data_IF_938650397940
#
_entry.id   IF_938650397940
#
_cell.length_a   1.000
_cell.length_b   1.000
_cell.length_c   1.000
_cell.angle_alpha   90.00
_cell.angle_beta   90.00
_cell.angle_gamma   90.00
#
_symmetry.space_group_name_H-M   'P 1'
#
loop_
_entity.id
_entity.type
_entity.pdbx_description
1 polymer ?
#
# COMPACT_ATOMS: atom_id res chain seq x y z
N UNK A 1 6.68 -21.66 -29.94
CA UNK A 1 5.64 -20.64 -29.98
C UNK A 1 6.37 -19.28 -30.74
N UNK A 2 6.16 -18.65 -31.02
CA UNK A 2 6.73 -17.60 -31.45
C UNK A 2 6.32 -16.19 -30.61
N UNK A 3 6.92 -15.96 -29.66
CA UNK A 3 7.08 -15.13 -28.97
C UNK A 3 6.83 -13.64 -29.58
N UNK A 4 5.55 -13.40 -29.85
CA UNK A 4 5.36 -11.69 -30.70
C UNK A 4 5.75 -10.73 -29.92
N UNK A 5 6.82 -9.72 -30.03
CA UNK A 5 7.09 -8.87 -29.59
C UNK A 5 5.71 -7.77 -29.03
N UNK A 6 5.87 -7.28 -27.79
CA UNK A 6 5.36 -6.81 -27.44
C UNK A 6 4.94 -5.17 -28.46
N UNK A 7 3.96 -4.44 -28.28
CA UNK A 7 4.04 -3.17 -29.63
C UNK A 7 4.56 -2.23 -28.49
N UNK A 8 5.25 -0.92 -29.48
CA UNK A 8 5.69 0.38 -28.95
C UNK A 8 4.72 1.12 -28.08
N UNK A 9 3.62 1.10 -28.32
CA UNK A 9 2.75 1.61 -27.39
C UNK A 9 2.67 1.12 -25.66
N UNK A 10 3.02 -0.27 -26.08
CA UNK A 10 2.96 -0.93 -24.59
C UNK A 10 4.50 -0.44 -23.66
N UNK A 11 5.63 -0.52 -24.64
CA UNK A 11 6.87 -0.09 -23.96
C UNK A 11 6.74 1.38 -23.28
N UNK A 12 5.88 2.07 -24.05
CA UNK A 12 6.09 3.94 -23.70
C UNK A 12 5.31 3.53 -22.63
N UNK A 13 4.06 3.32 -22.11
CA UNK A 13 3.38 2.94 -20.69
C UNK A 13 3.90 1.93 -19.96
N UNK A 14 5.11 1.22 -20.49
CA UNK A 14 5.67 0.63 -19.40
C UNK A 14 6.95 1.30 -18.86
N UNK A 15 7.90 1.99 -19.60
CA UNK A 15 8.51 2.63 -19.26
C UNK A 15 7.81 4.12 -18.22
N UNK A 16 7.04 4.90 -18.57
CA UNK A 16 6.39 5.43 -18.12
C UNK A 16 6.02 5.09 -16.28
N UNK A 17 5.42 3.88 -16.18
CA UNK A 17 5.58 3.13 -14.77
C UNK A 17 6.35 2.49 -13.92
N UNK A 18 7.25 2.50 -14.86
CA UNK A 18 8.82 2.32 -14.30
C UNK A 18 8.73 3.41 -13.53
N UNK A 19 9.11 4.69 -14.85
CA UNK A 19 9.56 6.05 -13.83
C UNK A 19 8.35 6.37 -12.80
N UNK A 20 6.77 6.56 -12.95
CA UNK A 20 6.03 6.61 -12.08
C UNK A 20 6.21 5.97 -10.29
N UNK A 21 6.90 4.63 -10.47
CA UNK A 21 6.44 3.67 -9.28
C UNK A 21 7.73 3.52 -8.77
N UNK A 22 9.22 4.21 -9.43
CA UNK A 22 9.90 4.77 -8.76
C UNK A 22 10.08 5.90 -8.16
N UNK A 23 9.28 6.84 -8.65
CA UNK A 23 8.97 8.19 -7.90
C UNK A 23 7.98 7.84 -6.81
N UNK A 24 7.30 7.02 -7.22
CA UNK A 24 6.22 6.89 -5.77
C UNK A 24 7.06 6.16 -4.44
N UNK A 25 7.98 5.25 -5.03
CA UNK A 25 8.63 4.78 -3.79
C UNK A 25 10.00 5.55 -3.03
N UNK A 26 10.07 6.41 -3.94
CA UNK A 26 10.72 7.85 -3.12
C UNK A 26 9.96 8.85 -2.50
N UNK A 27 8.53 8.99 -2.81
CA UNK A 27 7.81 8.91 -2.36
C UNK A 27 7.61 8.83 -0.84
N UNK A 28 6.99 7.08 -0.69
CA UNK A 28 6.90 6.95 0.18
C UNK A 28 7.64 6.82 1.39
N UNK A 29 9.07 6.95 1.59
CA UNK A 29 10.11 7.22 2.40
C UNK A 29 10.40 8.93 2.79
N UNK A 30 9.96 9.50 1.61
CA UNK A 30 10.50 11.40 1.37
C UNK A 30 9.14 11.70 2.55
N UNK A 31 7.95 11.77 2.48
CA UNK A 31 7.23 12.14 2.75
C UNK A 31 6.93 11.75 4.42
N UNK A 32 7.19 10.45 4.86
CA UNK A 32 7.19 10.14 6.61
C UNK A 32 8.04 11.19 6.90
N UNK A 33 9.20 11.03 6.46
CA UNK A 33 10.51 11.84 7.10
C UNK A 33 10.14 13.04 7.22
N UNK A 34 9.98 14.03 5.59
CA UNK A 34 9.56 15.34 5.84
C UNK A 34 8.25 15.77 6.66
N UNK A 35 7.30 14.77 7.02
CA UNK A 35 6.14 15.16 7.78
C UNK A 35 7.10 15.34 9.16
N UNK A 36 7.62 14.13 9.98
CA UNK A 36 8.80 13.71 10.85
C UNK A 36 9.46 15.32 11.80
N UNK A 37 10.48 15.89 10.07
CA UNK A 37 11.04 17.02 10.74
C UNK A 37 9.90 18.68 10.55
N UNK A 38 8.70 18.19 10.19
CA UNK A 38 7.77 19.42 10.44
C UNK A 38 7.08 19.23 11.59
N UNK A 39 6.86 18.02 12.22
CA UNK A 39 6.14 17.69 13.63
C UNK A 39 6.67 16.58 13.97
N UNK A 40 6.61 16.33 15.30
CA UNK A 40 6.95 15.26 16.34
C UNK A 40 6.09 14.63 17.18
N UNK A 41 4.77 15.15 16.56
CA UNK A 41 3.36 14.89 17.07
C UNK A 41 3.49 13.70 16.74
N UNK A 42 3.13 12.61 17.55
CA UNK A 42 2.79 11.04 17.21
C UNK A 42 0.91 11.43 16.62
N UNK A 43 0.24 12.34 16.99
CA UNK A 43 -1.25 12.50 16.21
C UNK A 43 -1.21 13.00 15.11
N UNK A 44 -0.41 13.95 14.72
CA UNK A 44 -0.03 14.82 13.33
C UNK A 44 0.15 14.15 12.38
N UNK A 45 1.28 13.18 13.05
CA UNK A 45 1.76 11.83 12.05
C UNK A 45 0.87 10.85 11.37
N UNK A 46 0.07 10.24 12.52
CA UNK A 46 -1.05 9.37 11.85
C UNK A 46 -2.18 9.57 11.36
N UNK A 47 -2.30 11.22 11.55
CA UNK A 47 -3.38 11.61 10.32
C UNK A 47 -2.79 12.13 8.84
N UNK A 48 -1.30 12.38 8.93
CA UNK A 48 -1.04 12.22 7.30
C UNK A 48 -1.11 10.32 6.90
N UNK A 49 -0.79 9.46 7.87
CA UNK A 49 -1.33 8.45 7.40
C UNK A 49 -2.67 7.92 6.66
N UNK A 50 -3.22 8.65 7.35
CA UNK A 50 -4.74 8.62 7.30
C UNK A 50 -5.21 9.04 5.96
N UNK A 51 -4.85 10.46 5.67
CA UNK A 51 -4.69 11.10 4.62
C UNK A 51 -3.88 10.64 3.33
N UNK A 52 -3.24 9.49 3.42
CA UNK A 52 -2.63 8.35 2.60
C UNK A 52 -3.75 7.31 2.13
N UNK A 53 -3.87 6.20 3.40
CA UNK A 53 -4.95 5.22 2.84
C UNK A 53 -6.52 6.03 2.19
N UNK A 54 -7.10 7.03 3.24
CA UNK A 54 -8.23 7.58 2.71
C UNK A 54 -8.79 7.68 1.50
N UNK A 55 -8.25 7.82 0.43
CA UNK A 55 -8.27 8.21 -1.19
C UNK A 55 -9.11 6.50 -1.51
N UNK A 56 -8.22 5.52 -0.91
CA UNK A 56 -8.15 3.96 -1.48
C UNK A 56 -9.71 4.14 -1.09
N UNK A 57 -10.03 4.06 0.28
CA UNK A 57 -11.43 3.70 1.04
C UNK A 57 -12.16 4.44 0.36
N UNK A 58 -12.55 5.95 0.04
CA UNK A 58 -13.52 6.72 -0.50
C UNK A 58 -13.84 6.55 -1.96
N UNK A 59 -12.32 6.52 -3.00
CA UNK A 59 -12.34 6.16 -4.50
C UNK A 59 -12.52 5.32 -5.18
N UNK A 60 -12.05 4.05 -4.66
CA UNK A 60 -11.36 2.80 -5.01
C UNK A 60 -13.08 2.49 -5.55
N UNK A 61 -14.18 2.70 -5.26
CA UNK A 61 -15.09 2.44 -6.08
C UNK A 61 -15.49 3.12 -6.83
N UNK A 62 -15.73 4.59 -6.68
CA UNK A 62 -16.69 5.38 -7.58
C UNK A 62 -15.29 5.65 -9.22
N UNK A 63 -13.97 5.39 -8.91
CA UNK A 63 -12.89 5.21 -9.76
C UNK A 63 -13.51 5.18 -10.95
N UNK A 64 -13.49 3.59 -10.73
CA UNK A 64 -13.96 2.85 -11.72
C UNK A 64 -14.91 3.35 -13.07
N UNK A 65 -16.21 3.73 -12.56
CA UNK A 65 -17.13 4.74 -13.04
C UNK A 65 -16.39 5.74 -13.69
N UNK A 66 -15.50 6.29 -12.98
CA UNK A 66 -14.86 7.72 -13.82
C UNK A 66 -13.92 7.16 -14.68
N UNK A 67 -13.06 6.28 -14.78
CA UNK A 67 -12.11 5.77 -15.61
C UNK A 67 -13.07 4.98 -16.84
N UNK A 68 -14.24 4.76 -16.39
CA UNK A 68 -14.85 4.21 -17.49
C UNK A 68 -15.64 5.33 -19.01
N UNK A 69 -16.06 6.60 -18.01
CA UNK A 69 -16.26 7.36 -18.99
C UNK A 69 -15.79 8.35 -19.72
N UNK A 70 -14.42 8.67 -19.59
CA UNK A 70 -13.10 9.44 -20.01
C UNK A 70 -12.11 8.10 -20.77
N UNK A 71 -11.44 8.80 -21.68
CA UNK A 71 -10.12 8.39 -22.35
C UNK A 71 -9.31 7.93 -21.23
N UNK A 72 -9.20 6.92 -20.94
CA UNK A 72 -8.04 6.07 -20.04
C UNK A 72 -6.69 6.83 -20.30
N UNK A 73 -6.03 7.37 -21.36
CA UNK A 73 -4.97 7.73 -21.55
C UNK A 73 -4.99 8.87 -20.85
N UNK A 74 -6.32 10.12 -21.11
CA UNK A 74 -6.42 11.15 -20.70
C UNK A 74 -6.18 11.10 -19.34
N UNK A 75 -6.96 10.33 -18.53
CA UNK A 75 -7.35 9.82 -17.02
C UNK A 75 -5.71 9.84 -15.99
N UNK A 76 -4.65 8.99 -17.60
CA UNK A 76 -3.39 9.14 -16.57
C UNK A 76 -2.87 10.23 -16.70
N UNK A 77 -2.23 10.96 -18.10
CA UNK A 77 -2.08 11.78 -18.12
C UNK A 77 -2.36 13.06 -17.26
N UNK A 78 -3.66 12.99 -17.22
CA UNK A 78 -4.27 14.11 -16.00
C UNK A 78 -3.66 13.73 -14.60
N UNK A 79 -3.94 12.80 -14.03
CA UNK A 79 -2.98 12.30 -12.81
C UNK A 79 -2.23 12.52 -12.51
N UNK A 80 -1.09 12.27 -13.52
CA UNK A 80 0.52 12.89 -13.43
C UNK A 80 0.84 13.52 -13.85
N UNK A 81 0.32 14.51 -14.40
CA UNK A 81 0.16 15.99 -14.22
C UNK A 81 -0.24 16.67 -12.98
N UNK A 82 -1.71 15.91 -12.46
CA UNK A 82 -1.73 16.71 -10.91
C UNK A 82 -0.61 16.12 -9.80
N UNK A 83 -0.24 15.32 -9.85
CA UNK A 83 1.00 14.54 -9.09
C UNK A 83 1.94 15.34 -8.93
N UNK A 84 2.45 15.42 -9.84
CA UNK A 84 3.77 16.19 -10.67
C UNK A 84 3.43 17.90 -9.92
N UNK A 85 2.48 18.48 -10.33
CA UNK A 85 2.08 19.84 -9.38
C UNK A 85 1.86 19.89 -8.25
N UNK A 86 1.36 18.56 -7.79
CA UNK A 86 1.20 19.04 -6.08
C UNK A 86 2.69 18.68 -5.74
N UNK A 87 3.21 18.01 -6.28
CA UNK A 87 4.91 17.88 -5.56
C UNK A 87 5.79 18.68 -5.40
N UNK A 88 5.87 19.47 -6.75
CA UNK A 88 6.36 20.87 -7.01
C UNK A 88 6.03 22.15 -6.22
N UNK A 89 4.56 22.32 -5.58
CA UNK A 89 3.93 23.12 -4.67
C UNK A 89 4.76 22.79 -2.92
N UNK A 90 4.60 21.21 -2.81
CA UNK A 90 5.33 21.18 -1.92
C UNK A 90 6.58 21.14 -1.94
N UNK A 91 7.59 20.65 -2.34
CA UNK A 91 8.93 21.09 -2.85
C UNK A 91 9.20 22.80 -2.85
N UNK A 92 8.57 23.76 -3.62
CA UNK A 92 8.33 24.59 -3.62
C UNK A 92 8.27 25.51 -2.44
N UNK A 93 7.14 25.10 -1.45
CA UNK A 93 6.86 25.82 0.02
C UNK A 93 7.89 25.29 0.96
N UNK A 94 8.36 24.28 0.90
CA UNK A 94 9.61 23.85 1.61
C UNK A 94 10.72 24.29 1.50
N UNK A 95 11.05 24.59 0.25
CA UNK A 95 12.08 25.47 -0.44
C UNK A 95 12.04 26.91 0.41
N UNK A 96 10.98 27.70 0.10
CA UNK A 96 10.33 28.78 1.00
C UNK A 96 10.58 29.24 2.46
N UNK A 97 10.71 28.06 2.97
CA UNK A 97 10.37 28.35 4.69
C UNK A 97 11.78 27.19 4.72
N UNK A 98 12.71 26.89 4.10
CA UNK A 98 14.20 26.45 3.79
C UNK A 98 15.08 26.62 5.42
N UNK A 99 14.55 28.31 5.88
CA UNK A 99 15.46 29.12 7.00
C UNK A 99 15.07 28.01 8.28
N UNK A 100 14.01 27.29 8.28
CA UNK A 100 13.05 27.40 9.56
C UNK A 100 13.27 26.11 9.58
N UNK A 101 13.51 25.05 8.35
CA UNK A 101 13.32 23.31 8.30
C UNK A 101 14.76 22.85 8.77
N UNK A 102 15.02 22.82 9.93
CA UNK A 102 16.02 22.24 10.11
C UNK A 102 16.05 20.34 9.53
N UNK A 103 16.56 19.93 8.56
CA UNK A 103 17.05 18.86 8.35
C UNK A 103 17.44 17.80 9.38
N UNK A 104 16.43 16.97 10.17
CA UNK A 104 17.28 16.11 10.68
C UNK A 104 18.16 14.89 10.08
N UNK A 105 19.01 15.37 9.53
CA UNK A 105 20.03 14.29 9.13
C UNK A 105 20.66 13.16 10.74
N UNK A 106 20.43 13.72 11.42
CA UNK A 106 20.69 12.57 13.03
C UNK A 106 20.03 13.19 13.94
N UNK A 107 18.66 12.51 14.52
CA UNK A 107 17.47 13.30 15.80
C UNK A 107 18.99 12.90 16.85
N UNK A 108 19.07 14.09 17.61
CA UNK A 108 19.90 14.02 18.77
C UNK A 108 18.26 14.33 19.63
N UNK A 109 17.97 13.32 20.86
CA UNK A 109 16.70 13.01 21.17
C UNK A 109 16.05 14.30 21.74
N UNK A 110 16.36 15.60 21.62
CA UNK A 110 15.99 16.76 22.62
C UNK A 110 15.40 17.81 21.43
N UNK A 111 15.47 17.48 20.41
CA UNK A 111 14.88 18.79 19.34
C UNK A 111 13.52 18.72 19.35
N UNK A 112 12.73 19.88 20.33
CA UNK A 112 11.43 20.62 20.12
C UNK A 112 11.21 21.01 18.68
N UNK A 113 10.81 20.44 18.14
CA UNK A 113 10.17 20.74 17.04
C UNK A 113 9.00 21.63 17.23
N UNK A 114 8.62 22.98 17.04
CA UNK A 114 7.64 23.78 16.97
C UNK A 114 6.83 22.97 15.42
N UNK A 115 5.74 22.82 15.64
CA UNK A 115 4.65 22.14 14.33
C UNK A 115 4.41 23.78 13.45
N UNK A 116 5.44 23.31 11.97
CA UNK A 116 4.73 24.27 11.37
C UNK A 116 3.61 23.95 10.75
N UNK A 117 2.40 24.89 11.47
CA UNK A 117 0.88 24.07 11.07
C UNK A 117 0.59 24.96 9.38
N UNK A 118 0.90 25.62 8.63
CA UNK A 118 1.05 25.80 7.31
C UNK A 118 1.66 24.69 6.48
N UNK A 119 2.71 24.11 6.60
CA UNK A 119 3.66 22.97 5.89
C UNK A 119 2.63 21.68 6.20
N UNK A 120 2.14 21.58 7.48
CA UNK A 120 1.55 20.19 8.00
C UNK A 120 0.56 20.76 7.59
N UNK A 121 -0.66 21.46 6.93
CA UNK A 121 -1.95 21.52 6.51
C UNK A 121 -1.91 21.06 4.83
N UNK A 122 -0.39 21.52 4.09
CA UNK A 122 0.11 21.78 2.79
C UNK A 122 0.17 20.31 2.72
N UNK A 123 1.24 19.31 3.38
CA UNK A 123 1.26 17.93 3.27
C UNK A 123 0.25 17.28 3.54
N UNK A 124 -0.81 17.69 4.13
CA UNK A 124 -2.32 16.68 4.21
C UNK A 124 -2.88 16.60 3.16
N UNK A 125 -3.08 18.24 2.48
CA UNK A 125 -3.81 18.08 1.56
C UNK A 125 -2.40 17.04 0.41
N UNK A 126 -1.78 17.91 0.10
CA UNK A 126 -0.69 16.78 -0.55
C UNK A 126 -1.13 15.65 -0.95
N UNK A 127 -0.52 15.29 0.45
CA UNK A 127 -0.88 13.36 0.92
C UNK A 127 -2.27 12.71 -0.12
N UNK A 128 -3.70 13.69 0.57
CA UNK A 128 -4.90 13.12 0.11
C UNK A 128 -4.80 13.37 -1.30
N UNK A 129 -4.37 14.50 -2.34
CA UNK A 129 -4.44 14.38 -3.50
C UNK A 129 -3.41 13.79 -4.41
N UNK A 130 -2.37 13.59 -3.90
CA UNK A 130 -1.49 11.58 -4.73
C UNK A 130 -2.17 11.26 -4.29
N UNK A 131 -2.38 10.71 -3.05
CA UNK A 131 -3.71 9.39 -3.32
C UNK A 131 -4.69 9.37 -3.65
N UNK A 132 -5.63 10.10 -4.67
CA UNK A 132 -6.80 10.35 -5.35
C UNK A 132 -5.89 10.18 -6.74
N UNK A 133 -4.96 10.78 -7.13
CA UNK A 133 -4.14 10.78 -8.88
C UNK A 133 -3.70 8.91 -8.05
N UNK A 134 -2.96 8.54 -7.57
CA UNK A 134 -2.82 6.99 -7.18
C UNK A 134 -3.56 6.20 -7.46
N UNK A 135 -5.03 6.17 -6.77
CA UNK A 135 -6.16 5.34 -7.22
C UNK A 135 -7.07 5.48 -8.66
N UNK A 136 -6.83 6.70 -8.90
CA UNK A 136 -7.13 6.79 -10.75
C UNK A 136 -6.39 6.66 -11.58
N UNK A 137 -5.10 6.96 -11.29
CA UNK A 137 -4.11 6.72 -12.53
C UNK A 137 -3.89 4.86 -12.76
N UNK A 138 -3.68 4.15 -11.28
CA UNK A 138 -3.53 2.65 -11.07
C UNK A 138 -4.65 1.95 -12.11
N UNK A 139 -6.28 2.41 -11.78
CA UNK A 139 -7.11 1.82 -12.35
C UNK A 139 -7.09 2.10 -13.58
N UNK A 140 -6.55 3.42 -14.24
CA UNK A 140 -6.83 3.75 -15.49
C UNK A 140 -5.69 2.99 -16.24
N UNK A 141 -4.37 2.83 -15.53
CA UNK A 141 -2.91 2.06 -16.36
C UNK A 141 -3.40 0.67 -16.17
N UNK A 142 -4.34 -0.25 -15.54
CA UNK A 142 -4.76 -1.55 -15.63
C UNK A 142 -5.71 -1.90 -16.63
N UNK A 143 -6.48 -1.08 -16.67
CA UNK A 143 -7.63 -0.87 -18.12
C UNK A 143 -7.28 -0.40 -19.33
N UNK A 144 -6.07 0.12 -19.08
CA UNK A 144 -5.16 0.64 -20.24
C UNK A 144 -4.52 -0.40 -21.43
N UNK A 145 -3.84 -1.15 -20.62
CA UNK A 145 -3.23 -2.23 -20.98
C UNK A 145 -4.06 -3.18 -22.25
N UNK A 146 -4.88 -3.89 -22.21
CA UNK A 146 -6.04 -4.40 -22.88
C UNK A 146 -6.06 -3.77 -24.42
N UNK A 147 -6.33 -2.71 -24.17
CA UNK A 147 -6.39 -1.39 -25.03
C UNK A 147 -4.88 -1.57 -26.29
N UNK A 148 -4.04 -1.57 -25.78
CA UNK A 148 -2.88 -1.67 -26.47
C UNK A 148 -2.20 -2.96 -26.41
N UNK A 149 -2.55 -3.84 -26.33
CA UNK A 149 -1.75 -5.22 -26.36
C UNK A 149 -2.59 -6.26 -27.24
N UNK A 150 -2.10 -7.29 -27.47
CA UNK A 150 -3.16 -8.56 -28.03
C UNK A 150 -3.58 -9.20 -26.78
N UNK A 151 -4.54 -9.97 -27.13
CA UNK A 151 -4.84 -11.22 -25.63
C UNK A 151 -4.47 -11.97 -25.51
N UNK A 152 -3.61 -12.76 -26.00
CA UNK A 152 -2.64 -13.30 -25.84
C UNK A 152 -0.85 -13.34 -25.16
N UNK A 153 -1.11 -11.48 -25.56
CA UNK A 153 0.02 -11.04 -24.86
C UNK A 153 -0.07 -10.75 -23.48
N UNK A 154 -1.40 -10.34 -23.16
CA UNK A 154 -1.88 -9.54 -21.72
C UNK A 154 -1.23 -10.68 -20.42
N UNK A 155 -0.96 -11.56 -20.45
CA UNK A 155 -0.44 -12.16 -19.40
C UNK A 155 1.38 -11.88 -19.19
N UNK A 156 1.67 -12.07 -20.29
CA UNK A 156 3.18 -11.15 -20.17
C UNK A 156 3.27 -9.59 -19.99
N UNK A 157 2.46 -8.94 -20.64
CA UNK A 157 2.35 -7.62 -20.04
C UNK A 157 2.34 -7.15 -18.31
N UNK A 158 0.79 -8.15 -18.41
CA UNK A 158 0.40 -7.39 -16.52
C UNK A 158 1.48 -8.11 -15.48
N UNK A 159 1.88 -9.36 -16.22
CA UNK A 159 3.23 -10.20 -15.12
C UNK A 159 4.89 -9.05 -15.17
N UNK A 160 5.09 -8.21 -15.92
CA UNK A 160 6.30 -7.25 -16.16
C UNK A 160 5.81 -5.71 -16.02
N UNK A 161 4.50 -5.62 -15.93
CA UNK A 161 3.88 -4.59 -15.04
C UNK A 161 4.39 -4.46 -13.53
N UNK A 162 3.57 -5.54 -13.23
CA UNK A 162 3.74 -6.01 -11.68
C UNK A 162 4.92 -6.33 -11.32
N UNK A 163 5.65 -6.93 -11.87
CA UNK A 163 7.09 -6.79 -11.58
C UNK A 163 7.95 -5.64 -11.56
N UNK A 164 7.71 -5.02 -12.21
CA UNK A 164 8.13 -3.70 -12.54
C UNK A 164 7.84 -2.83 -10.70
N UNK A 165 6.83 -2.73 -10.81
CA UNK A 165 5.71 -2.18 -10.03
C UNK A 165 6.78 -2.70 -8.44
N UNK A 166 6.45 -3.43 -8.22
CA UNK A 166 7.35 -4.33 -7.08
C UNK A 166 8.51 -3.78 -6.87
N UNK A 167 9.16 -4.02 -8.11
CA UNK A 167 10.70 -3.89 -7.83
C UNK A 167 11.35 -2.18 -7.56
N UNK A 168 10.29 -1.71 -8.46
CA UNK A 168 10.73 0.40 -8.54
C UNK A 168 10.49 0.30 -7.54
N UNK A 169 8.79 0.65 -7.03
CA UNK A 169 8.69 0.93 -5.71
C UNK A 169 8.62 0.90 -4.29
N UNK A 170 9.03 -0.84 -4.32
CA UNK A 170 9.15 -1.30 -3.05
C UNK A 170 10.57 -1.65 -3.09
N UNK A 171 11.24 -1.56 -3.38
CA UNK A 171 12.79 -1.98 -3.34
C UNK A 171 14.08 -0.96 -4.00
N UNK A 172 13.98 -0.36 -4.91
CA UNK A 172 14.94 0.64 -5.71
C UNK A 172 14.70 2.05 -4.89
N UNK A 173 13.12 2.28 -4.83
CA UNK A 173 12.90 3.81 -4.54
C UNK A 173 13.23 3.95 -3.33
N UNK A 174 13.16 3.35 -1.73
CA UNK A 174 13.51 3.58 -0.91
C UNK A 174 14.57 3.62 -0.80
N UNK A 175 15.86 3.18 -0.99
CA UNK A 175 17.70 3.58 -1.21
C UNK A 175 17.49 4.70 -1.75
N UNK A 176 16.87 4.53 -2.73
CA UNK A 176 17.07 6.07 -3.68
C UNK A 176 16.62 7.24 -3.06
N UNK A 177 15.34 7.01 -2.13
CA UNK A 177 14.91 8.39 -1.43
C UNK A 177 15.97 8.81 -0.37
N UNK A 178 17.03 7.67 0.05
CA UNK A 178 17.44 7.97 1.25
C UNK A 178 18.67 8.67 0.45
N UNK A 179 19.38 8.53 -0.59
CA UNK A 179 20.47 9.06 -1.26
C UNK A 179 20.02 10.93 -1.75
N UNK A 180 19.11 10.39 -1.66
CA UNK A 180 17.98 11.84 -2.62
C UNK A 180 18.40 13.08 -1.25
N UNK A 181 17.44 12.47 0.02
CA UNK A 181 17.21 13.18 1.57
C UNK A 181 18.66 13.74 1.87
N UNK A 182 19.82 12.36 1.78
CA UNK A 182 20.97 12.97 1.93
C UNK A 182 21.49 14.24 0.91
N UNK A 183 21.35 14.24 0.13
CA UNK A 183 21.33 15.52 -0.91
C UNK A 183 21.42 16.60 -0.45
N UNK A 184 19.91 16.56 -0.50
CA UNK A 184 18.80 17.77 0.25
C UNK A 184 17.17 17.10 0.62
N UNK A 185 16.73 17.82 0.88
CA UNK A 185 15.17 17.90 1.00
C UNK A 185 14.43 17.87 0.15
N UNK A 186 14.78 18.80 -0.86
CA UNK A 186 14.09 18.79 -2.15
C UNK A 186 14.48 17.67 -3.37
N UNK A 187 15.91 17.34 -3.41
CA UNK A 187 15.87 16.03 -4.39
C UNK A 187 14.65 15.33 -4.26
N UNK A 188 14.24 14.46 -3.69
CA UNK A 188 13.37 13.46 -3.32
C UNK A 188 11.83 14.20 -4.08
N UNK A 189 11.46 14.85 -4.43
CA UNK A 189 10.48 16.03 -4.45
C UNK A 189 10.09 15.83 -5.89
N UNK A 190 11.54 16.49 -6.29
CA UNK A 190 12.20 17.32 -7.21
C UNK A 190 12.45 16.23 -8.61
N UNK A 191 12.76 14.78 -8.01
CA UNK A 191 12.65 13.55 -8.32
C UNK A 191 11.40 12.81 -8.80
N UNK A 192 10.57 12.73 -7.93
CA UNK A 192 9.43 12.52 -7.59
C UNK A 192 8.00 13.36 -8.64
N UNK A 193 8.29 14.18 -8.90
CA UNK A 193 7.64 15.46 -9.56
C UNK A 193 8.25 15.13 -11.20
N UNK A 194 9.27 15.31 -11.07
CA UNK A 194 9.70 15.11 -12.91
C UNK A 194 9.68 13.62 -13.26
N UNK A 195 9.49 12.78 -12.13
CA UNK A 195 8.90 11.40 -12.61
C UNK A 195 7.71 11.12 -13.61
N UNK A 196 6.79 11.84 -12.71
CA UNK A 196 5.23 12.21 -13.25
C UNK A 196 4.72 13.26 -14.19
N UNK A 197 6.03 14.08 -14.53
CA UNK A 197 6.01 14.77 -15.77
C UNK A 197 6.15 13.95 -17.24
N UNK A 198 7.42 13.07 -16.57
CA UNK A 198 8.18 11.89 -17.37
C UNK A 198 7.09 11.03 -18.26
N UNK A 199 6.37 10.50 -17.08
CA UNK A 199 5.26 9.19 -17.42
C UNK A 199 4.32 10.18 -18.41
N UNK A 200 3.83 11.24 -17.72
CA UNK A 200 2.73 11.84 -18.00
C UNK A 200 3.05 11.83 -20.05
N UNK A 201 4.40 12.68 -20.46
CA UNK A 201 4.92 12.74 -21.47
C UNK A 201 4.89 11.21 -22.00
N UNK A 202 5.33 10.49 -21.90
CA UNK A 202 5.86 9.13 -22.36
C UNK A 202 4.11 8.84 -22.95
N UNK A 203 3.04 8.94 -21.83
CA UNK A 203 1.74 8.21 -22.08
C UNK A 203 1.04 9.74 -23.41
N UNK A 204 1.76 10.45 -23.54
CA UNK A 204 0.92 11.70 -24.16
C UNK A 204 1.32 11.09 -25.46
N UNK A 205 2.66 10.47 -25.73
CA UNK A 205 3.31 10.17 -27.17
C UNK A 205 2.87 9.38 -27.41
N UNK A 206 1.53 8.07 -26.85
CA UNK A 206 0.89 6.80 -27.82
C UNK A 206 0.07 7.56 -28.19
N UNK A 207 0.20 7.07 -29.59
CA UNK A 207 -0.69 7.77 -30.93
C UNK A 207 -2.19 7.25 -30.38
N UNK A 208 -3.55 7.78 -30.73
CA UNK A 208 -4.64 7.13 -30.86
C UNK A 208 -5.05 6.55 -31.51
N UNK A 209 -4.16 6.69 -32.98
CA UNK A 209 -4.33 4.91 -33.73
C UNK A 209 -3.69 3.98 -33.40
N UNK A 210 -2.82 3.82 -32.43
CA UNK A 210 -2.74 2.50 -31.72
C UNK A 210 -3.51 2.35 -30.67
N UNK A 211 -4.85 2.78 -30.08
CA UNK A 211 -5.46 2.49 -28.97
C UNK A 211 -6.63 1.62 -29.37
N UNK A 212 -6.83 0.62 -29.82
CA UNK A 212 -8.06 0.17 -29.70
C UNK A 212 -9.52 1.29 -29.30
N UNK A 213 -10.41 0.71 -29.78
CA UNK A 213 -11.45 1.78 -29.56
C UNK A 213 -12.00 1.21 -28.31
N UNK A 214 -12.30 2.37 -27.15
CA UNK A 214 -12.96 1.83 -26.09
C UNK A 214 -14.11 1.53 -26.35
N UNK A 215 -15.18 0.45 -26.60
CA UNK A 215 -15.99 0.51 -25.67
C UNK A 215 -16.46 0.77 -24.47
N UNK A 216 -17.52 2.05 -25.14
CA UNK A 216 -18.19 3.00 -23.67
C UNK A 216 -19.29 2.63 -23.64
N UNK A 217 -19.06 1.44 -22.40
CA UNK A 217 -20.25 0.43 -22.04
C UNK A 217 -22.05 1.55 -21.48
N UNK A 218 -22.87 1.51 -22.36
CA UNK A 218 -24.25 2.69 -22.35
C UNK A 218 -24.77 2.11 -21.27
N UNK A 219 -24.69 0.72 -20.65
CA UNK A 219 -25.42 0.50 -19.24
C UNK A 219 -24.94 0.77 -18.59
N UNK A 220 -25.63 1.60 -17.56
CA UNK A 220 -25.61 2.78 -16.24
C UNK A 220 -25.26 1.81 -15.17
N UNK A 221 -23.81 1.04 -15.14
CA UNK A 221 -23.84 0.32 -13.58
C UNK A 221 -24.82 0.48 -12.77
N UNK A 222 -25.48 -0.25 -12.41
CA UNK A 222 -26.22 0.30 -10.98
C UNK A 222 -25.67 -0.12 -9.62
N UNK A 223 -24.26 0.69 -9.33
CA UNK A 223 -23.57 0.52 -8.43
C UNK A 223 -24.23 0.05 -7.09
N UNK A 224 -25.20 0.69 -6.89
CA UNK A 224 -25.88 0.57 -5.11
C UNK A 224 -25.98 -0.91 -5.10
N UNK A 225 -26.59 -1.48 -6.02
CA UNK A 225 -27.00 -2.90 -6.80
C UNK A 225 -26.45 -3.76 -6.43
N UNK A 226 -25.09 -3.41 -6.82
CA UNK A 226 -24.27 -4.63 -7.36
C UNK A 226 -23.38 -4.41 -6.14
N UNK A 227 -22.81 -3.95 -5.07
CA UNK A 227 -22.25 -3.41 -3.99
C UNK A 227 -22.97 -4.28 -3.21
N UNK A 228 -24.47 -3.87 -3.07
CA UNK A 228 -25.40 -4.70 -2.26
C UNK A 228 -25.64 -6.46 -3.07
N UNK A 229 -25.09 -6.54 -3.61
CA UNK A 229 -25.36 -8.02 -4.65
C UNK A 229 -23.94 -8.56 -3.36
N UNK A 230 -22.81 -8.18 -4.13
CA UNK A 230 -21.60 -8.95 -3.43
C UNK A 230 -21.72 -8.47 -1.95
N UNK A 231 -22.25 -7.86 -1.23
CA UNK A 231 -22.05 -7.71 0.39
C UNK A 231 -23.22 -8.83 0.90
N UNK A 232 -24.24 -8.68 0.39
CA UNK A 232 -25.43 -10.02 0.20
C UNK A 232 -24.48 -11.23 0.30
N UNK A 233 -24.27 -11.69 -0.45
CA UNK A 233 -23.57 -12.85 -0.86
C UNK A 233 -21.98 -13.27 -0.05
N UNK A 234 -21.12 -12.15 0.53
CA UNK A 234 -20.64 -12.31 1.04
C UNK A 234 -20.88 -12.53 2.63
N UNK A 235 -21.86 -11.98 3.17
CA UNK A 235 -22.43 -11.84 4.59
C UNK A 235 -22.76 -13.26 4.56
N UNK A 236 -23.49 -13.93 4.16
CA UNK A 236 -24.46 -15.46 4.26
C UNK A 236 -22.85 -16.51 3.86
N UNK A 237 -22.11 -15.78 3.25
CA UNK A 237 -21.07 -16.95 3.04
C UNK A 237 -20.17 -17.23 4.26
N UNK A 238 -20.89 -18.47 4.91
CA UNK A 238 -20.07 -19.04 6.57
C UNK A 238 -18.85 -18.91 6.57
N UNK A 239 -17.78 -19.31 5.45
CA UNK A 239 -16.22 -19.06 5.64
C UNK A 239 -15.64 -17.76 4.79
N UNK A 240 -16.32 -17.45 4.10
CA UNK A 240 -15.63 -15.99 2.97
C UNK A 240 -15.75 -14.63 4.09
N UNK A 241 -17.07 -14.93 4.78
CA UNK A 241 -17.00 -13.63 6.15
C UNK A 241 -16.09 -13.76 7.07
N UNK A 242 -15.71 -14.81 8.01
CA UNK A 242 -15.18 -14.81 8.71
C UNK A 242 -13.50 -14.46 8.40
N UNK A 243 -13.33 -14.78 7.20
CA UNK A 243 -12.53 -14.12 6.51
C UNK A 243 -12.00 -13.09 6.30
N UNK A 244 -12.97 -12.15 5.83
CA UNK A 244 -12.62 -10.98 5.13
C UNK A 244 -12.58 -10.40 6.75
N UNK A 245 -13.43 -10.75 8.11
CA UNK A 245 -13.45 -9.64 9.29
C UNK A 245 -11.62 -10.57 9.08
N UNK A 246 -11.37 -11.23 9.38
CA UNK A 246 -9.69 -11.34 9.97
C UNK A 246 -8.93 -10.55 8.96
N UNK A 247 -9.18 -10.52 7.69
CA UNK A 247 -8.04 -9.70 6.87
C UNK A 247 -8.31 -8.35 7.26
N UNK A 248 -9.56 -7.71 7.65
CA UNK A 248 -9.77 -6.24 8.05
C UNK A 248 -9.11 -5.92 9.49
N UNK A 249 -8.73 -7.17 10.43
CA UNK A 249 -8.73 -6.89 11.44
C UNK A 249 -6.93 -7.12 11.32
N UNK A 250 -6.62 -7.81 10.29
CA UNK A 250 -4.76 -7.50 10.26
C UNK A 250 -4.50 -6.29 9.92
N UNK A 251 -5.06 -5.99 9.16
CA UNK A 251 -4.78 -4.82 8.04
C UNK A 251 -4.64 -3.37 9.07
N UNK A 252 -6.02 -3.26 10.01
CA UNK A 252 -6.00 -2.66 10.72
C UNK A 252 -5.38 -2.31 11.59
N UNK A 253 -4.84 -3.56 12.26
CA UNK A 253 -4.11 -3.94 13.73
C UNK A 253 -2.37 -3.25 13.05
N UNK A 254 -2.08 -3.54 12.24
CA UNK A 254 -0.93 -3.43 11.27
C UNK A 254 -1.35 -1.46 10.88
N UNK A 255 -1.70 -1.08 10.63
CA UNK A 255 -1.57 0.28 10.33
C UNK A 255 -2.24 1.07 11.58
N UNK A 256 -2.61 0.11 12.68
CA UNK A 256 -2.04 0.91 14.19
C UNK A 256 -0.86 0.56 14.57
N UNK A 257 -0.28 -0.92 14.41
CA UNK A 257 1.59 -0.65 14.82
C UNK A 257 2.43 0.45 14.09
N UNK A 258 1.90 0.42 13.29
CA UNK A 258 2.61 0.57 12.15
C UNK A 258 2.77 2.93 11.95
N UNK A 259 1.35 3.37 12.89
CA UNK A 259 1.45 4.26 12.62
C UNK A 259 2.44 5.76 13.24
N UNK A 260 2.86 5.35 13.86
CA UNK A 260 3.97 6.60 14.50
C UNK A 260 5.75 5.70 14.23
N UNK A 261 6.02 4.33 13.26
CA UNK A 261 6.70 4.03 12.76
C UNK A 261 8.32 4.90 12.31
N UNK A 262 7.48 5.56 11.83
CA UNK A 262 8.93 7.19 11.46
C UNK A 262 9.56 7.12 12.59
N UNK A 263 8.72 8.01 13.96
CA UNK A 263 9.09 8.56 15.49
C UNK A 263 10.20 7.54 15.57
N UNK A 264 9.48 6.08 15.87
CA UNK A 264 10.68 5.25 16.67
C UNK A 264 11.34 4.68 15.47
N UNK A 265 11.14 4.52 14.39
CA UNK A 265 12.83 4.27 13.82
C UNK A 265 13.81 5.60 14.22
N UNK A 266 13.29 6.58 13.88
CA UNK A 266 14.13 7.81 14.39
C UNK A 266 14.72 7.53 16.02
N UNK A 267 14.12 7.91 16.92
CA UNK A 267 14.20 7.91 18.41
C UNK A 267 14.79 6.61 18.71
N UNK A 268 14.33 5.68 18.71
CA UNK A 268 14.38 4.52 19.15
C UNK A 268 15.25 3.27 18.72
N UNK A 269 15.23 3.26 17.30
CA UNK A 269 16.27 2.50 16.54
C UNK A 269 17.03 3.55 15.64
N UNK A 270 17.81 4.51 15.94
CA UNK A 270 18.59 5.57 15.73
C UNK A 270 18.60 5.64 14.51
N UNK A 271 18.04 5.45 13.45
CA UNK A 271 17.89 4.94 12.30
C UNK A 271 18.28 6.79 11.62
N UNK A 272 19.40 6.65 11.01
CA UNK A 272 19.37 7.75 9.79
C UNK A 272 18.73 7.79 8.31
N UNK A 273 18.70 8.54 7.81
CA UNK A 273 18.04 8.91 6.57
C UNK A 273 18.58 7.20 5.79
N UNK A 274 20.00 7.04 5.64
CA UNK A 274 20.37 5.99 4.96
C UNK A 274 19.79 4.69 5.04
N UNK A 275 20.03 4.33 6.87
CA UNK A 275 19.69 3.07 7.19
C UNK A 275 17.83 2.88 7.21
N UNK A 276 16.74 4.38 7.55
CA UNK A 276 15.93 4.36 7.45
C UNK A 276 15.32 4.13 5.87
N UNK A 277 15.68 3.89 4.80
CA UNK A 277 15.61 3.82 3.53
C UNK A 277 16.04 2.28 3.39
N UNK A 278 16.92 2.16 3.69
CA UNK A 278 17.27 0.31 3.78
C UNK A 278 16.56 -0.42 4.94
N UNK A 279 16.13 -0.27 5.76
CA UNK A 279 15.09 -0.68 6.67
C UNK A 279 13.84 -1.18 6.16
N UNK A 280 13.44 -0.24 4.72
CA UNK A 280 12.31 0.04 4.52
C UNK A 280 12.55 -1.11 3.42
N UNK A 281 13.42 -1.53 3.24
CA UNK A 281 13.61 -2.82 1.84
C UNK A 281 13.69 -4.14 2.50
N UNK A 282 13.01 -4.19 3.96
CA UNK A 282 12.90 -5.26 4.32
C UNK A 282 12.00 -6.39 3.91
N UNK A 283 10.45 -5.62 3.91
CA UNK A 283 9.26 -5.98 3.70
C UNK A 283 9.42 -6.33 2.01
N UNK A 284 10.31 -5.82 0.98
CA UNK A 284 10.37 -6.10 -0.27
C UNK A 284 10.95 -6.95 -0.46
N UNK A 285 12.30 -7.36 0.12
CA UNK A 285 12.91 -8.30 0.23
C UNK A 285 12.56 -10.08 0.53
N UNK A 286 11.47 -9.91 2.04
CA UNK A 286 10.55 -10.87 2.79
C UNK A 286 9.43 -11.26 1.49
N UNK A 287 8.35 -9.84 0.91
CA UNK A 287 7.74 -10.25 -0.13
C UNK A 287 8.33 -11.00 -1.39
N UNK A 288 8.88 -10.51 -1.77
CA UNK A 288 9.79 -11.07 -3.07
C UNK A 288 10.13 -13.09 -3.10
N UNK A 289 10.64 -13.36 -1.81
CA UNK A 289 10.86 -14.47 -1.21
C UNK A 289 10.06 -15.53 -1.18
N UNK A 290 8.81 -14.62 -0.71
CA UNK A 290 7.50 -15.18 -0.15
C UNK A 290 6.80 -15.53 -1.57
N UNK A 291 6.66 -14.47 -2.52
CA UNK A 291 5.93 -14.53 -3.97
C UNK A 291 6.80 -15.93 -4.51
N UNK A 292 7.93 -16.14 -4.79
CA UNK A 292 9.17 -17.02 -5.19
C UNK A 292 8.82 -18.58 -4.79
N UNK A 293 8.55 -18.38 -3.24
CA UNK A 293 8.36 -20.16 -2.13
C UNK A 293 6.77 -20.10 -2.39
N UNK A 294 6.08 -19.90 -2.21
CA UNK A 294 4.93 -19.75 -1.75
C UNK A 294 4.21 -21.19 -2.10
N UNK A 295 4.04 -20.95 -3.97
CA UNK A 295 3.29 -22.25 -4.53
C UNK A 295 4.04 -23.89 -3.95
N UNK A 296 5.71 -23.84 -3.17
CA UNK A 296 6.27 -25.25 -3.10
C UNK A 296 5.60 -25.15 -1.53
N UNK A 297 5.49 -23.99 -0.82
CA UNK A 297 4.94 -24.62 1.03
C UNK A 297 4.15 -24.45 0.88
N UNK A 298 3.20 -23.82 0.21
CA UNK A 298 1.43 -24.17 0.33
C UNK A 298 1.05 -25.41 -0.02
N UNK A 299 1.72 -26.05 -1.46
CA UNK A 299 1.63 -27.28 -1.48
C UNK A 299 2.36 -28.26 -0.43
N UNK A 300 3.09 -28.10 0.15
CA UNK A 300 4.28 -28.77 1.45
C UNK A 300 3.16 -28.98 2.13
N UNK A 301 2.86 -27.68 3.22
CA UNK A 301 2.72 -27.80 4.19
C UNK A 301 0.54 -27.70 4.59
N UNK A 302 0.47 -26.93 2.93
CA UNK A 302 -1.36 -26.72 3.09
C UNK A 302 -1.73 -25.56 3.79
N UNK A 303 -2.82 -24.88 3.15
CA UNK A 303 -3.11 -24.04 3.33
C UNK A 303 -3.70 -23.97 4.71
N UNK A 304 -4.45 -24.53 5.43
CA UNK A 304 -4.80 -24.13 6.80
C UNK A 304 -3.57 -23.88 7.30
N UNK A 305 -2.74 -24.96 7.63
CA UNK A 305 -1.28 -24.36 8.57
C UNK A 305 -0.60 -23.15 8.02
N UNK A 306 -0.74 -23.29 7.06
CA UNK A 306 0.11 -21.75 6.49
C UNK A 306 -0.43 -20.04 7.38
N UNK A 307 -2.27 -20.28 6.60
CA UNK A 307 -2.96 -19.73 7.35
C UNK A 307 -3.36 -19.51 9.10
N UNK A 308 -3.22 -20.50 10.06
CA UNK A 308 -2.63 -20.37 11.08
C UNK A 308 -1.20 -19.64 11.56
N UNK A 309 -0.33 -20.60 10.79
CA UNK A 309 1.13 -19.78 11.13
C UNK A 309 0.97 -18.11 11.19
N UNK A 310 1.01 -17.41 10.07
CA UNK A 310 0.31 -16.16 9.70
C UNK A 310 -0.36 -15.45 10.84
N UNK A 311 -1.48 -15.85 11.33
CA UNK A 311 -2.43 -15.45 12.32
C UNK A 311 -1.57 -15.28 13.89
N UNK A 312 -0.97 -16.34 13.80
CA UNK A 312 -0.10 -16.43 15.21
C UNK A 312 1.03 -15.67 15.43
N UNK A 313 1.61 -15.71 13.99
CA UNK A 313 2.76 -15.33 13.95
C UNK A 313 2.70 -13.46 13.81
N UNK A 314 1.58 -12.47 13.29
CA UNK A 314 1.45 -11.29 13.45
C UNK A 314 1.77 -10.34 14.64
N UNK A 315 0.74 -11.19 15.59
CA UNK A 315 1.25 -10.85 16.75
C UNK A 315 2.84 -10.79 17.46
N UNK A 316 3.41 -11.88 17.30
CA UNK A 316 4.43 -11.96 17.88
C UNK A 316 5.85 -11.19 17.04
N UNK A 317 5.63 -10.88 15.39
CA UNK A 317 6.51 -10.00 15.01
C UNK A 317 6.58 -8.55 15.16
N UNK A 318 5.08 -8.04 16.04
CA UNK A 318 4.78 -6.82 16.27
C UNK A 318 5.89 -6.73 17.41
N UNK A 319 5.70 -7.43 18.21
CA UNK A 319 5.81 -7.73 19.71
C UNK A 319 7.90 -7.36 19.37
N UNK A 320 7.88 -8.42 18.65
CA UNK A 320 9.58 -8.50 18.23
C UNK A 320 10.08 -7.41 17.37
N UNK A 321 9.39 -6.56 16.96
CA UNK A 321 9.43 -5.27 16.15
C UNK A 321 9.53 -3.79 17.42
N UNK A 322 8.66 -4.32 18.10
CA UNK A 322 8.39 -3.26 19.08
C UNK A 322 9.90 -3.40 20.14
N UNK A 323 10.49 -4.00 20.61
CA UNK A 323 11.50 -4.92 21.66
C UNK A 323 12.96 -4.94 20.47
N UNK A 324 12.86 -4.45 19.30
CA UNK A 324 14.26 -4.60 18.09
C UNK A 324 15.53 -3.29 19.04
N UNK A 325 16.20 -3.55 19.23
CA UNK A 325 17.42 -3.15 20.21
C UNK A 325 18.01 -2.09 18.76
N UNK A 326 17.88 -2.79 17.76
CA UNK A 326 18.61 -2.12 15.87
C UNK A 326 17.66 -2.42 15.36
N UNK A 327 17.90 -1.54 14.58
CA UNK A 327 17.31 -1.39 12.81
C UNK A 327 17.67 -2.55 12.21
N UNK A 328 18.54 -3.39 12.13
CA UNK A 328 18.95 -4.50 11.50
C UNK A 328 18.11 -5.69 11.89
N UNK A 329 17.76 -6.20 13.45
CA UNK A 329 16.68 -6.98 13.37
C UNK A 329 15.14 -6.52 13.20
N UNK A 330 14.98 -5.39 13.38
CA UNK A 330 13.75 -4.97 12.50
C UNK A 330 13.41 -4.92 11.48
N UNK A 331 14.49 -4.99 10.30
CA UNK A 331 14.95 -5.11 8.78
C UNK A 331 14.40 -6.75 8.79
N UNK A 332 15.02 -7.60 9.79
CA UNK A 332 14.99 -9.03 9.60
C UNK A 332 13.23 -9.30 9.81
N UNK A 333 12.84 -8.60 10.92
CA UNK A 333 11.27 -8.73 11.20
C UNK A 333 10.64 -8.52 10.25
N UNK A 334 10.79 -7.44 9.83
CA UNK A 334 9.81 -6.81 8.83
C UNK A 334 9.88 -7.44 7.28
N UNK A 335 11.29 -8.30 6.86
CA UNK A 335 11.48 -9.60 6.09
C UNK A 335 10.56 -10.67 5.86
N UNK A 336 10.55 -11.13 7.34
CA UNK A 336 9.73 -12.31 7.70
C UNK A 336 8.43 -11.95 7.80
N UNK A 337 7.74 -11.14 8.48
CA UNK A 337 6.59 -10.61 8.37
C UNK A 337 6.00 -10.60 6.84
N UNK A 338 6.34 -9.73 6.16
CA UNK A 338 5.95 -9.80 4.42
C UNK A 338 6.30 -11.07 3.76
N UNK A 339 7.12 -11.64 4.26
CA UNK A 339 7.18 -13.31 4.02
C UNK A 339 6.02 -13.66 3.62
N UNK A 340 5.63 -14.18 4.91
CA UNK A 340 4.10 -14.80 5.55
C UNK A 340 3.30 -14.15 5.01
N UNK A 341 2.65 -12.41 4.83
CA UNK A 341 2.10 -11.70 4.30
C UNK A 341 1.74 -12.27 2.83
N UNK A 342 2.53 -12.24 2.41
CA UNK A 342 2.37 -13.13 0.96
C UNK A 342 2.14 -14.38 0.59
N UNK A 343 2.73 -15.29 1.70
CA UNK A 343 1.53 -16.66 1.87
C UNK A 343 0.49 -16.72 2.11
N UNK A 344 0.12 -15.37 2.90
CA UNK A 344 -1.76 -15.50 3.30
C UNK A 344 -2.45 -14.68 1.81
N UNK A 345 -1.88 -13.86 1.09
CA UNK A 345 -2.50 -13.40 0.25
C UNK A 345 -2.46 -14.70 -1.13
N UNK A 346 -1.41 -15.48 -1.55
CA UNK A 346 -1.68 -16.39 -1.96
C UNK A 346 -2.72 -16.92 -1.75
N UNK A 347 -2.90 -17.82 -0.57
CA UNK A 347 -3.48 -18.80 -0.14
C UNK A 347 -5.07 -17.76 0.18
N UNK A 348 -5.25 -16.52 0.29
CA UNK A 348 -6.28 -16.57 0.46
C UNK A 348 -7.10 -15.85 -1.08
N UNK A 349 -6.15 -15.52 -1.67
CA UNK A 349 -7.02 -14.82 -3.16
C UNK A 349 -6.97 -16.32 -4.27
N UNK A 350 -6.50 -17.76 -3.71
CA UNK A 350 -6.70 -18.77 -4.67
C UNK A 350 -7.97 -19.02 -4.05
N UNK A 351 -7.81 -19.07 -3.20
CA UNK A 351 -9.25 -19.61 -2.30
C UNK A 351 -10.92 -18.75 -3.04
N UNK A 352 -10.45 -17.59 -2.99
CA UNK A 352 -11.46 -16.64 -3.12
C UNK A 352 -11.83 -16.56 -4.68
N UNK A 353 -11.41 -17.09 -5.74
CA UNK A 353 -10.78 -17.12 -6.88
C UNK A 353 -11.85 -18.86 -6.92
N UNK A 354 -11.38 -19.85 -6.24
CA UNK A 354 -11.86 -21.06 -6.63
C UNK A 354 -13.38 -21.11 -5.52
N UNK A 355 -13.74 -20.24 -4.96
CA UNK A 355 -15.56 -20.39 -4.09
C UNK A 355 -16.42 -19.47 -4.65
N UNK A 356 -15.68 -18.64 -5.20
CA UNK A 356 -16.98 -17.49 -5.63
C UNK A 356 -17.27 -17.61 -7.27
N UNK A 357 -18.30 -17.58 -7.48
CA UNK A 357 -19.14 -17.84 -8.90
C UNK A 357 -18.42 -16.86 -9.96
N UNK A 358 -17.80 -16.55 -10.87
CA UNK A 358 -17.05 -15.95 -11.67
C UNK A 358 -17.71 -14.31 -12.31
N UNK A 359 -19.43 -14.65 -12.25
CA UNK A 359 -20.10 -14.22 -12.36
C UNK A 359 -20.76 -12.82 -11.28
N UNK A 360 -20.19 -13.03 -10.37
CA UNK A 360 -19.96 -11.96 -9.10
C UNK A 360 -18.44 -11.67 -8.21
N UNK A 361 -17.78 -12.41 -8.64
CA UNK A 361 -16.21 -12.41 -8.52
C UNK A 361 -15.78 -11.16 -8.34
N UNK A 362 -15.61 -10.01 -9.22
CA UNK A 362 -15.61 -8.72 -9.14
C UNK A 362 -16.48 -7.86 -8.28
N UNK A 363 -17.72 -8.22 -7.83
CA UNK A 363 -18.56 -7.39 -7.26
C UNK A 363 -18.12 -7.84 -5.82
N UNK A 364 -17.97 -9.36 -5.28
CA UNK A 364 -17.77 -9.28 -3.96
C UNK A 364 -15.93 -9.21 -3.70
N UNK A 365 -15.17 -9.30 -4.56
CA UNK A 365 -13.89 -8.87 -4.49
C UNK A 365 -13.60 -7.31 -4.27
N UNK A 366 -14.91 -6.43 -4.79
CA UNK A 366 -14.80 -5.01 -4.15
C UNK A 366 -15.13 -4.82 -2.72
N UNK A 367 -15.87 -5.54 -2.40
CA UNK A 367 -16.27 -5.72 -0.81
C UNK A 367 -15.53 -6.50 -0.08
N UNK A 368 -14.60 -7.09 -0.34
CA UNK A 368 -13.54 -7.63 0.44
C UNK A 368 -12.58 -6.54 0.18
N UNK A 369 -12.05 -5.81 -0.61
CA UNK A 369 -11.12 -4.77 -0.79
C UNK A 369 -11.71 -3.72 0.63
N UNK A 370 -12.75 -3.13 0.52
CA UNK A 370 -13.45 -2.56 1.31
C UNK A 370 -13.03 -2.67 3.11
N UNK A 371 -13.58 -4.31 3.12
CA UNK A 371 -12.92 -4.83 4.18
C UNK A 371 -11.45 -4.33 4.40
N UNK A 372 -11.03 -5.20 4.15
CA UNK A 372 -9.13 -4.73 3.74
C UNK A 372 -8.82 -3.78 4.19
N UNK A 373 -9.17 -2.97 3.25
CA UNK A 373 -8.34 -1.31 3.60
C UNK A 373 -9.17 -0.08 4.07
N UNK A 374 -10.14 -0.26 4.31
CA UNK A 374 -11.25 0.56 5.22
C UNK A 374 -10.49 0.34 6.76
N UNK A 375 -10.25 -0.51 7.18
CA UNK A 375 -9.79 -0.69 8.99
C UNK A 375 -8.63 0.02 8.55
N UNK A 376 -7.09 0.49 7.67
CA UNK A 376 -6.49 0.85 7.96
C UNK A 376 -6.01 2.52 8.59
N UNK A 377 -7.07 3.23 7.49
CA UNK A 377 -7.42 4.48 8.36
C UNK A 377 -7.80 5.14 9.71
N UNK A 378 -8.37 4.01 10.25
CA UNK A 378 -9.13 3.56 11.69
C UNK A 378 -8.01 3.24 12.29
N UNK A 379 -7.16 2.12 12.19
CA UNK A 379 -5.85 1.80 12.95
C UNK A 379 -5.20 2.93 12.92
N UNK A 380 -4.82 3.63 11.81
CA UNK A 380 -3.78 4.89 12.13
C UNK A 380 -3.84 5.61 13.26
N UNK A 381 -5.08 6.03 13.17
CA UNK A 381 -5.52 7.05 13.87
C UNK A 381 -5.62 6.81 15.62
N UNK A 382 -6.03 5.53 15.83
CA UNK A 382 -6.19 4.66 16.68
C UNK A 382 -4.80 4.75 17.17
N UNK A 383 -3.64 4.44 16.74
CA UNK A 383 -2.27 4.45 17.55
C UNK A 383 -1.81 5.52 17.59
N UNK A 384 -2.10 6.78 16.66
CA UNK A 384 -1.20 7.95 17.15
C UNK A 384 -2.06 8.25 17.85
N UNK A 385 -3.16 8.66 18.46
CA UNK A 385 -4.32 8.60 19.74
C UNK A 385 -3.49 8.10 20.75
N UNK A 386 -3.28 6.20 20.96
CA UNK A 386 -3.03 5.68 21.70
C UNK A 386 -1.52 6.42 22.53
N UNK A 387 -0.39 6.78 21.42
CA UNK A 387 0.91 6.85 21.78
C UNK A 387 0.62 8.33 22.46
N UNK A 388 -0.36 9.54 22.27
CA UNK A 388 -0.31 10.71 22.71
C UNK A 388 -0.70 10.51 24.48
N UNK A 389 -1.98 9.65 24.30
CA UNK A 389 -1.78 9.32 25.67
C UNK A 389 -0.98 8.78 26.45
N UNK A 390 -0.50 7.78 25.83
CA UNK A 390 0.71 7.05 26.72
C UNK A 390 1.70 8.26 26.99
N UNK A 391 1.87 9.01 26.23
CA UNK A 391 2.78 10.15 26.63
C UNK A 391 2.80 11.08 27.89
N UNK A 392 1.58 10.98 28.61
CA UNK A 392 1.00 11.16 29.64
C UNK A 392 1.61 10.34 30.78
N UNK A 393 1.80 9.15 30.80
CA UNK A 393 1.74 7.79 31.98
C UNK A 393 3.38 7.66 31.61
N UNK A 394 4.03 7.25 31.08
CA UNK A 394 5.45 6.81 30.21
C UNK A 394 6.71 7.49 30.02
N UNK A 395 7.55 7.26 29.71
CA UNK A 395 8.44 7.42 28.59
C UNK A 395 8.53 7.78 27.27
N UNK A 396 8.65 8.38 26.32
CA UNK A 396 8.50 8.68 25.02
C UNK A 396 9.26 7.33 24.56
N UNK A 397 10.31 7.28 24.52
CA UNK A 397 10.58 5.63 23.79
C UNK A 397 9.80 4.35 23.98
N UNK A 398 9.17 4.39 25.14
CA UNK A 398 7.96 3.48 25.62
C UNK A 398 6.65 3.52 24.96
N UNK A 399 6.04 4.86 25.03
CA UNK A 399 4.92 5.41 24.35
C UNK A 399 4.78 5.20 22.78
N UNK A 400 6.32 5.07 22.55
CA UNK A 400 5.92 4.90 20.96
C UNK A 400 6.11 4.07 20.51
N UNK A 401 6.80 2.61 21.15
CA UNK A 401 5.88 0.98 21.34
C UNK A 401 4.83 0.62 21.49
N UNK A 402 4.02 1.15 22.15
CA UNK A 402 2.58 0.95 22.45
C UNK A 402 1.91 0.65 21.43
N UNK A 403 1.91 1.15 20.13
CA UNK A 403 0.56 0.96 19.16
C UNK A 403 1.33 -0.79 18.49
N UNK A 404 2.56 -0.84 18.89
CA UNK A 404 2.97 -2.58 17.77
C UNK A 404 2.81 -3.12 19.20
N UNK A 405 2.61 -3.07 20.52
CA UNK A 405 2.28 -3.96 21.65
C UNK A 405 0.57 -4.45 22.12
N UNK A 406 -0.40 -3.10 21.35
CA UNK A 406 -1.53 -3.23 21.55
C UNK A 406 -2.23 -3.84 20.56
N UNK A 407 -1.47 -3.82 19.29
CA UNK A 407 -1.96 -4.42 18.05
C UNK A 407 -1.67 -5.43 18.21
N UNK A 408 -0.40 -6.14 18.84
CA UNK A 408 -0.21 -7.51 19.42
C UNK A 408 -0.86 -8.38 19.91
N UNK A 409 -1.46 -7.52 21.34
CA UNK A 409 -2.39 -7.77 22.01
C UNK A 409 -3.79 -8.04 21.68
N UNK A 410 -4.02 -7.09 20.93
CA UNK A 410 -5.42 -7.44 20.02
C UNK A 410 -5.12 -8.36 18.68
N UNK A 411 -4.14 -8.27 18.45
CA UNK A 411 -3.59 -9.85 17.64
C UNK A 411 -4.14 -10.61 17.83
N UNK A 412 -3.42 -11.33 19.14
CA UNK A 412 -3.63 -12.40 19.56
C UNK A 412 -5.41 -12.63 20.49
N UNK A 413 -6.04 -11.57 20.23
CA UNK A 413 -7.50 -11.94 20.43
C UNK A 413 -8.39 -12.28 19.21
N UNK A 414 -7.81 -11.38 18.15
CA UNK A 414 -8.13 -12.21 16.37
C UNK A 414 -7.23 -13.65 16.45
N UNK A 415 -6.47 -13.78 16.38
CA UNK A 415 -5.81 -15.45 16.17
C UNK A 415 -7.07 -16.18 17.11
N UNK A 416 -7.25 -15.93 18.81
CA UNK A 416 -8.31 -17.07 19.06
C UNK A 416 -9.21 -16.87 18.81
N UNK A 417 -10.17 -15.68 18.14
CA UNK A 417 -11.15 -15.96 17.63
C UNK A 417 -11.47 -16.82 16.28
N UNK A 418 -10.26 -16.74 15.32
CA UNK A 418 -10.06 -16.96 13.68
C UNK A 418 -9.89 -18.35 13.80
N UNK A 419 -8.85 -18.85 14.54
CA UNK A 419 -8.25 -20.09 14.64
C UNK A 419 -9.18 -21.25 14.37
N UNK A 420 -10.93 -21.26 15.14
CA UNK A 420 -11.68 -22.40 14.33
C UNK A 420 -12.45 -22.34 13.37
N UNK A 421 -11.88 -21.49 12.81
CA UNK A 421 -12.64 -21.15 11.28
C UNK A 421 -11.30 -21.84 9.96
N UNK A 422 -9.62 -21.48 10.81
CA UNK A 422 -9.01 -21.95 9.55
C UNK A 422 -8.63 -23.30 9.45
N UNK A 423 -9.88 -24.46 9.63
CA UNK A 423 -9.34 -25.71 9.75
C UNK A 423 -9.19 -26.29 7.96
N UNK A 424 -8.60 -27.24 7.90
CA UNK A 424 -8.88 -27.82 6.85
C UNK A 424 -10.22 -28.76 6.33
N UNK A 425 -11.03 -28.82 7.21
CA UNK A 425 -12.63 -29.27 6.99
C UNK A 425 -13.46 -28.04 6.38
N UNK A 426 -13.29 -27.42 6.79
CA UNK A 426 -14.07 -25.81 6.19
C UNK A 426 -13.35 -25.21 5.31
N UNK A 427 -11.86 -25.14 5.01
CA UNK A 427 -11.99 -24.88 3.71
C UNK A 427 -12.56 -25.68 2.24
N UNK A 428 -12.18 -27.04 2.67
CA UNK A 428 -12.41 -28.29 1.96
C UNK A 428 -14.13 -28.40 1.54
N UNK A 429 -14.86 -28.01 2.41
CA UNK A 429 -16.33 -27.80 2.99
C UNK A 429 -16.80 -26.81 2.13
N UNK A 430 -16.25 -24.99 2.10
CA UNK A 430 -16.40 -24.11 1.14
C UNK A 430 -16.21 -24.49 -0.43
N UNK A 431 -15.01 -25.29 -0.49
CA UNK A 431 -14.40 -25.64 -1.44
C UNK A 431 -15.36 -26.36 -2.78
N UNK A 432 -15.84 -27.38 -2.01
CA UNK A 432 -17.29 -28.38 -2.50
C UNK A 432 -18.40 -28.10 -2.81
N UNK A 433 -18.71 -26.78 -1.89
CA UNK A 433 -19.78 -26.03 -2.08
C UNK A 433 -19.51 -25.04 -3.14
N UNK A 434 -18.58 -24.71 -3.63
CA UNK A 434 -18.68 -23.66 -4.83
C UNK A 434 -18.31 -24.43 -6.19
N UNK A 435 -18.35 -25.88 -6.17
CA UNK A 435 -18.45 -26.96 -7.58
C UNK A 435 -20.11 -27.27 -7.70
N UNK A 436 -21.26 -26.89 -6.16
CA UNK A 436 -22.33 -27.18 -6.50
C UNK A 436 -23.45 -26.14 -6.92
N UNK A 437 -23.10 -24.78 -6.77
CA UNK A 437 -24.25 -23.44 -7.08
C UNK A 437 -23.40 -22.86 -8.21
#
# INVERSE_FOLDING_TARGET
MSTKKLPASYHKLFTASVLSNLGNGVSAVAYPWIASSITRSPLLLSIIGLMASMPWLVFSLPAGVFIDRFPRRSVIVFTDVLRGLVTLVVAFSIWADASHIHIVRSIAKTSIIHTNTGLYILLLMATFLLGCGEVLGNGASQTFIPLIVETDQLETANGRMWTSESLMQNFMGPPLASVLLGLSVFAPLMFDGASFFASAGLIGLIASSMIKKQQISEVKPDFKAELKEGLNWLWHHPFLRPLAFILGSINGLNALGFSVFILFAQEDLHTSVLTFGLLSTGGAFGGALGGILAGRIIKKFGRALILKIVILGAPVFLIGLAFSPVWELAWFIAAVEMFFAILWNVVTVSMRQEIIPDQILGRVNSVYRFFALGSQPIGAVIGGVLVTICLHLFSRGFALRTPMIFAAVLGLVVAYFSLPHLTQAKIDEARGKGDKD
#
